data_IF_398458403297
#
_entry.id   IF_398458403297
#
_cell.length_a   1.000
_cell.length_b   1.000
_cell.length_c   1.000
_cell.angle_alpha   90.00
_cell.angle_beta   90.00
_cell.angle_gamma   90.00
#
_symmetry.space_group_name_H-M   'P 1'
#
loop_
_entity.id
_entity.type
_entity.pdbx_description
1 polymer ?
#
# COMPACT_ATOMS: atom_id res chain seq x y z
N UNK A 1 -37.88 -10.97 17.42
CA UNK A 1 -37.23 -11.55 16.75
C UNK A 1 -36.83 -10.63 15.90
N UNK A 2 -37.38 -9.93 14.85
CA UNK A 2 -37.26 -9.82 13.37
C UNK A 2 -36.88 -7.88 13.61
N UNK A 3 -37.48 -7.82 14.69
CA UNK A 3 -36.97 -5.73 14.64
C UNK A 3 -35.86 -5.93 15.26
N UNK A 4 -35.44 -7.14 15.86
CA UNK A 4 -33.49 -6.92 16.23
C UNK A 4 -32.95 -6.95 15.32
N UNK A 5 -33.33 -8.02 14.58
CA UNK A 5 -32.49 -8.52 13.18
C UNK A 5 -32.35 -7.05 12.22
N UNK A 6 -33.60 -6.57 11.79
CA UNK A 6 -33.19 -5.31 11.11
C UNK A 6 -32.80 -4.16 11.83
N UNK A 7 -32.69 -4.19 13.07
CA UNK A 7 -32.28 -2.82 13.94
C UNK A 7 -30.63 -3.39 13.52
N UNK A 8 -29.94 -4.61 13.96
CA UNK A 8 -28.84 -4.93 13.98
C UNK A 8 -28.10 -4.64 12.07
N UNK A 9 -29.00 -5.22 11.34
CA UNK A 9 -28.56 -4.94 9.86
C UNK A 9 -28.63 -3.68 9.62
N UNK A 10 -29.45 -2.45 9.74
CA UNK A 10 -28.91 -1.22 9.70
C UNK A 10 -28.01 -0.58 9.99
N UNK A 11 -27.35 -0.80 11.93
CA UNK A 11 -26.51 -0.43 12.65
C UNK A 11 -25.36 -1.26 11.39
N UNK A 12 -25.03 -2.10 11.12
CA UNK A 12 -24.01 -2.93 10.35
C UNK A 12 -23.71 -2.12 9.15
N UNK A 13 -24.98 -1.56 8.06
CA UNK A 13 -24.86 -1.13 7.05
C UNK A 13 -24.22 0.58 7.40
N UNK A 14 -24.84 1.21 8.44
CA UNK A 14 -24.10 2.27 9.03
C UNK A 14 -22.79 2.52 9.77
N UNK A 15 -22.40 1.40 10.09
CA UNK A 15 -20.83 1.42 10.34
C UNK A 15 -19.91 0.92 9.31
N UNK A 16 -20.62 0.17 8.66
CA UNK A 16 -19.73 -0.28 6.89
C UNK A 16 -19.18 1.23 6.06
N UNK A 17 -20.85 2.12 5.98
CA UNK A 17 -20.63 3.39 5.25
C UNK A 17 -19.56 4.54 5.88
N UNK A 18 -19.83 4.58 7.33
CA UNK A 18 -18.88 5.24 7.62
C UNK A 18 -17.46 4.72 8.22
N UNK A 19 -17.51 3.51 8.20
CA UNK A 19 -15.86 3.04 7.80
C UNK A 19 -15.06 3.24 6.38
N UNK A 20 -16.22 2.91 5.21
CA UNK A 20 -15.75 2.85 3.48
C UNK A 20 -15.70 4.88 3.97
N UNK A 21 -16.06 5.83 4.30
CA UNK A 21 -16.15 7.15 4.26
C UNK A 21 -14.81 7.77 4.76
N UNK A 22 -14.43 7.03 5.89
CA UNK A 22 -13.41 7.09 6.89
C UNK A 22 -11.96 7.12 5.93
N UNK A 23 -12.05 5.61 5.28
CA UNK A 23 -10.53 4.67 4.64
C UNK A 23 -10.86 5.38 3.66
N UNK A 24 -12.16 5.51 2.60
CA UNK A 24 -11.87 6.13 1.43
C UNK A 24 -11.01 7.34 0.94
N UNK A 25 -11.53 8.52 1.92
CA UNK A 25 -11.07 9.63 2.04
C UNK A 25 -9.31 9.86 2.01
N UNK A 26 -8.61 8.95 3.20
CA UNK A 26 -7.20 8.89 2.95
C UNK A 26 -6.85 8.02 1.70
N UNK A 27 -7.44 7.09 1.21
CA UNK A 27 -6.84 6.02 0.26
C UNK A 27 -7.06 7.02 -1.27
N UNK A 28 -8.16 7.56 -1.20
CA UNK A 28 -8.55 8.33 -2.28
C UNK A 28 -7.50 9.58 -2.78
N UNK A 29 -6.89 10.43 -1.01
CA UNK A 29 -6.03 11.58 -1.30
C UNK A 29 -4.73 10.91 -1.65
N UNK A 30 -4.21 9.88 -0.90
CA UNK A 30 -2.77 9.21 -1.17
C UNK A 30 -2.77 8.78 -2.52
N UNK A 31 -4.01 8.18 -3.07
CA UNK A 31 -3.77 8.02 -4.79
C UNK A 31 -3.80 9.04 -5.60
N UNK A 32 -4.61 10.17 -5.93
CA UNK A 32 -5.15 11.01 -6.17
C UNK A 32 -4.74 12.43 -6.44
N UNK A 33 -3.83 12.40 -5.55
CA UNK A 33 -3.39 14.08 -5.52
C UNK A 33 -1.45 14.29 -5.65
N UNK A 34 -0.94 15.06 -5.79
CA UNK A 34 0.72 14.95 -5.78
C UNK A 34 0.86 16.71 -5.04
N UNK A 35 1.48 16.85 -3.70
CA UNK A 35 1.54 18.01 -3.88
C UNK A 35 2.77 18.35 -4.18
N UNK A 36 2.63 19.94 -5.30
CA UNK A 36 3.86 20.27 -6.09
C UNK A 36 4.24 22.02 -5.38
N UNK A 37 5.69 21.91 -4.12
CA UNK A 37 6.37 22.89 -3.56
C UNK A 37 6.77 23.36 -4.78
N UNK A 38 6.55 24.77 -4.40
CA UNK A 38 7.04 26.51 -4.65
C UNK A 38 7.61 26.99 -3.50
N UNK A 39 9.05 27.92 -4.48
CA UNK A 39 9.54 28.63 -3.77
C UNK A 39 9.31 30.07 -2.77
N UNK A 40 7.92 30.57 -3.78
CA UNK A 40 7.06 31.74 -3.35
C UNK A 40 5.63 31.92 -3.83
N UNK A 41 4.53 32.60 -3.26
CA UNK A 41 3.14 32.24 -3.44
C UNK A 41 3.99 33.51 -4.81
N UNK A 42 4.80 34.15 -5.37
CA UNK A 42 4.52 35.06 -6.58
C UNK A 42 4.63 33.77 -7.29
N UNK A 43 4.78 32.86 -7.62
CA UNK A 43 5.24 32.11 -8.52
C UNK A 43 3.13 31.46 -9.29
N UNK A 44 2.78 31.44 -7.89
CA UNK A 44 1.36 31.12 -7.67
C UNK A 44 0.66 32.03 -8.88
N UNK A 45 0.76 33.12 -8.95
CA UNK A 45 0.36 34.16 -9.86
C UNK A 45 0.36 34.19 -11.56
N UNK A 46 2.47 33.92 -11.39
CA UNK A 46 2.34 33.31 -12.96
C UNK A 46 1.95 31.88 -13.57
N UNK A 47 1.75 31.16 -12.56
CA UNK A 47 1.13 30.03 -13.03
C UNK A 47 -0.26 30.18 -13.28
N UNK A 48 -1.46 30.87 -12.33
CA UNK A 48 -2.64 30.64 -12.74
C UNK A 48 -2.28 31.68 -14.16
N UNK A 49 -1.28 32.75 -14.31
CA UNK A 49 -1.61 33.74 -15.14
C UNK A 49 -3.20 34.48 -15.52
N UNK A 50 -3.12 35.74 -16.16
CA UNK A 50 -4.15 36.40 -16.53
C UNK A 50 -5.66 35.62 -16.89
N UNK A 51 -6.36 36.16 -15.94
CA UNK A 51 -8.17 35.53 -16.31
C UNK A 51 -7.84 33.64 -15.92
N UNK A 52 -6.26 33.08 -15.44
CA UNK A 52 -6.55 31.84 -15.46
C UNK A 52 -5.97 30.79 -16.86
N UNK A 53 -5.75 31.86 -17.66
CA UNK A 53 -5.02 31.29 -19.14
C UNK A 53 -4.33 30.11 -18.70
N UNK A 54 -2.85 30.53 -18.30
CA UNK A 54 -1.87 29.59 -17.91
C UNK A 54 -2.25 28.29 -17.39
N UNK A 55 -3.19 27.92 -16.23
CA UNK A 55 -3.91 27.13 -15.99
C UNK A 55 -4.39 26.02 -16.58
N UNK A 56 -5.40 26.56 -17.11
CA UNK A 56 -6.39 25.89 -17.99
C UNK A 56 -5.86 25.23 -18.81
N UNK A 57 -4.70 26.08 -19.78
CA UNK A 57 -3.53 25.51 -20.91
C UNK A 57 -3.04 24.09 -19.85
N UNK A 58 -2.49 24.09 -19.24
CA UNK A 58 -1.91 22.92 -18.21
C UNK A 58 -2.82 22.27 -17.47
N UNK A 59 -4.17 22.40 -17.13
CA UNK A 59 -4.57 21.13 -17.33
C UNK A 59 -5.31 20.65 -18.62
N UNK A 60 -5.22 21.27 -19.44
CA UNK A 60 -6.11 21.12 -20.90
C UNK A 60 -4.76 19.80 -21.58
N UNK A 61 -3.29 20.48 -21.35
CA UNK A 61 -2.43 19.78 -21.92
C UNK A 61 -1.99 18.19 -20.97
N UNK A 62 -2.11 18.22 -19.63
CA UNK A 62 -1.97 17.40 -18.64
C UNK A 62 -3.05 16.36 -18.26
N UNK A 63 -4.17 16.75 -18.76
CA UNK A 63 -5.56 16.00 -17.83
C UNK A 63 -5.57 15.86 -16.53
N UNK A 64 -4.62 16.55 -16.19
CA UNK A 64 -4.71 16.93 -14.51
C UNK A 64 -5.36 18.17 -13.88
N UNK A 65 -5.99 17.92 -13.27
CA UNK A 65 -6.61 18.94 -12.14
C UNK A 65 -5.61 19.98 -11.37
N UNK A 66 -5.29 21.60 -11.55
CA UNK A 66 -4.78 22.53 -10.36
C UNK A 66 -4.82 23.04 -9.34
N UNK A 67 -5.28 22.37 -8.51
CA UNK A 67 -5.69 23.24 -7.15
C UNK A 67 -4.89 24.61 -6.49
N UNK A 68 -5.19 25.38 -6.73
CA UNK A 68 -4.26 26.80 -6.20
C UNK A 68 -5.38 27.45 -4.95
N UNK A 69 -4.86 26.69 -3.43
CA UNK A 69 -5.14 27.19 -2.57
C UNK A 69 -5.09 27.73 -1.67
N UNK A 70 -5.19 28.58 -0.36
CA UNK A 70 -4.41 29.32 0.25
C UNK A 70 -3.16 28.47 0.87
N UNK A 71 -3.34 27.60 0.62
CA UNK A 71 -1.88 26.76 1.25
C UNK A 71 -0.49 27.32 1.06
N UNK A 72 0.04 27.94 2.04
CA UNK A 72 1.50 28.64 1.47
C UNK A 72 2.06 27.75 0.52
N UNK A 73 3.29 27.98 -0.29
CA UNK A 73 4.04 27.98 -1.00
C UNK A 73 4.02 26.21 -1.54
N UNK A 74 2.46 25.80 -1.83
CA UNK A 74 1.74 24.95 -2.60
C UNK A 74 1.17 24.48 -3.26
N UNK A 75 0.96 23.56 -4.39
CA UNK A 75 0.17 23.67 -5.76
C UNK A 75 -0.29 21.88 -5.60
N UNK A 76 -1.66 21.89 -5.51
CA UNK A 76 -1.99 20.36 -5.17
C UNK A 76 -2.06 19.86 -7.05
N UNK A 77 -1.65 19.01 -7.42
CA UNK A 77 -2.30 18.35 -8.58
C UNK A 77 -3.24 17.09 -8.23
N UNK A 78 -3.76 17.00 -8.86
CA UNK A 78 -4.80 16.04 -8.66
C UNK A 78 -5.74 15.49 -10.40
N UNK A 79 -5.00 13.99 -10.15
CA UNK A 79 -5.85 12.99 -11.07
C UNK A 79 -5.39 11.69 -10.79
N UNK A 80 -6.85 11.20 -11.24
CA UNK A 80 -6.43 9.69 -11.17
C UNK A 80 -5.14 8.57 -11.71
N UNK A 81 -4.86 8.95 -12.77
CA UNK A 81 -3.27 8.86 -13.04
C UNK A 81 -2.13 9.16 -12.98
N UNK A 82 -1.87 8.70 -12.07
CA UNK A 82 -0.28 8.98 -11.40
C UNK A 82 0.84 9.37 -12.89
N UNK A 83 0.70 9.01 -13.51
CA UNK A 83 1.88 9.14 -14.71
C UNK A 83 1.29 10.18 -15.15
N UNK A 84 0.26 10.67 -15.26
CA UNK A 84 -0.41 12.33 -15.92
C UNK A 84 -0.13 13.37 -14.42
N UNK A 85 0.07 13.02 -13.33
CA UNK A 85 0.42 13.47 -12.25
C UNK A 85 1.74 13.87 -12.14
N UNK A 86 3.07 13.30 -12.55
CA UNK A 86 4.25 12.93 -12.93
C UNK A 86 4.65 14.21 -13.95
N UNK A 87 3.56 13.77 -15.10
CA UNK A 87 4.24 14.65 -15.87
C UNK A 87 3.68 16.16 -15.93
N UNK A 88 2.74 16.82 -15.21
CA UNK A 88 2.36 17.75 -14.60
C UNK A 88 3.09 18.34 -13.82
N UNK A 89 3.77 17.90 -12.89
CA UNK A 89 4.89 18.00 -11.79
C UNK A 89 6.36 18.27 -12.37
N UNK A 90 7.03 17.17 -13.14
CA UNK A 90 7.85 17.69 -14.20
C UNK A 90 7.60 18.74 -15.36
N UNK A 91 6.66 18.91 -15.46
CA UNK A 91 6.60 20.13 -16.37
C UNK A 91 6.28 21.25 -15.93
N UNK A 92 5.81 21.72 -14.64
CA UNK A 92 5.51 22.71 -13.94
C UNK A 92 6.95 23.16 -12.93
N UNK A 93 7.56 21.95 -12.64
CA UNK A 93 9.38 22.69 -11.96
C UNK A 93 10.40 22.92 -13.60
N UNK A 94 9.80 22.56 -14.85
CA UNK A 94 10.77 23.05 -15.70
C UNK A 94 10.05 24.12 -16.22
N UNK A 95 8.93 24.80 -16.47
CA UNK A 95 8.39 25.68 -16.08
C UNK A 95 8.72 26.96 -15.38
N UNK A 96 9.04 26.32 -13.92
CA UNK A 96 8.96 27.50 -13.25
C UNK A 96 10.49 27.76 -12.85
N UNK A 97 11.70 27.06 -13.58
CA UNK A 97 13.32 26.56 -13.53
C UNK A 97 13.42 27.93 -14.43
N UNK A 98 12.29 27.45 -15.67
CA UNK A 98 12.86 28.28 -17.05
C UNK A 98 11.97 29.92 -16.78
N UNK A 99 11.50 30.13 -15.96
CA UNK A 99 10.56 31.20 -15.68
C UNK A 99 9.87 31.72 -16.94
N UNK A 100 9.66 30.91 -18.02
CA UNK A 100 8.47 31.26 -19.10
C UNK A 100 7.48 30.56 -18.95
N UNK A 101 6.28 31.04 -18.27
CA UNK A 101 5.00 30.30 -18.31
C UNK A 101 3.83 31.01 -19.09
N UNK A 102 3.70 30.39 -20.32
CA UNK A 102 2.56 31.23 -21.47
C UNK A 102 2.03 29.97 -21.97
N UNK A 103 0.75 29.54 -22.70
CA UNK A 103 -0.09 28.24 -23.27
C UNK A 103 1.01 28.12 -24.04
N UNK A 104 1.81 28.39 -25.12
CA UNK A 104 2.43 27.59 -25.87
C UNK A 104 3.61 27.12 -25.64
N UNK A 105 4.57 27.49 -24.78
CA UNK A 105 5.53 26.83 -23.43
C UNK A 105 5.15 25.80 -23.11
N UNK A 106 3.73 25.93 -22.10
CA UNK A 106 3.23 24.93 -21.61
C UNK A 106 2.98 23.78 -22.20
N UNK A 107 2.10 23.60 -23.04
CA UNK A 107 2.22 22.65 -24.41
C UNK A 107 3.48 21.86 -24.98
N UNK A 108 4.57 22.83 -25.39
CA UNK A 108 5.90 22.66 -26.09
C UNK A 108 6.78 21.88 -24.28
N UNK A 109 6.01 21.99 -23.26
CA UNK A 109 6.85 21.51 -21.86
C UNK A 109 6.47 19.81 -21.59
N UNK A 110 4.79 20.29 -21.99
CA UNK A 110 4.49 18.97 -21.80
C UNK A 110 4.76 18.06 -22.58
N UNK A 111 4.55 18.51 -23.85
CA UNK A 111 4.96 17.39 -24.89
C UNK A 111 6.34 16.62 -24.91
N UNK A 112 7.40 17.56 -24.84
CA UNK A 112 9.01 16.76 -23.83
C UNK A 112 8.65 16.30 -23.21
N UNK A 113 7.86 16.19 -22.19
CA UNK A 113 8.24 15.49 -20.63
C UNK A 113 7.17 14.08 -20.75
N UNK A 114 5.63 14.50 -21.49
CA UNK A 114 5.72 12.77 -21.92
C UNK A 114 6.40 12.71 -22.42
N UNK A 115 7.39 12.40 -23.77
CA UNK A 115 8.28 11.96 -24.11
C UNK A 115 9.18 11.32 -23.41
N UNK A 116 9.45 12.43 -22.19
CA UNK A 116 10.82 11.47 -21.53
C UNK A 116 10.22 10.79 -20.53
N UNK A 117 8.93 11.10 -19.99
CA UNK A 117 8.59 9.84 -19.06
C UNK A 117 7.97 8.58 -19.77
N UNK A 118 7.83 8.59 -20.31
CA UNK A 118 7.39 7.30 -21.71
C UNK A 118 9.06 6.53 -21.74
N UNK A 119 9.64 7.12 -22.00
CA UNK A 119 10.96 7.14 -22.36
C UNK A 119 11.71 6.19 -20.97
N UNK A 120 11.43 7.29 -20.31
CA UNK A 120 11.75 6.07 -18.17
C UNK A 120 11.11 5.20 -17.88
N UNK A 121 9.68 5.25 -18.65
CA UNK A 121 8.85 3.96 -17.84
C UNK A 121 9.34 2.82 -18.97
N UNK A 122 9.40 2.50 -20.14
CA UNK A 122 10.28 1.97 -21.24
C UNK A 122 11.54 0.98 -20.77
N UNK A 123 12.81 2.00 -20.00
CA UNK A 123 14.01 2.13 -19.59
C UNK A 123 13.89 1.49 -17.86
N UNK A 124 12.86 1.40 -16.85
CA UNK A 124 13.15 1.22 -15.69
C UNK A 124 12.10 -0.07 -15.95
N UNK A 125 11.01 -0.64 -16.83
CA UNK A 125 10.64 -1.65 -17.21
C UNK A 125 11.75 -2.68 -17.34
N UNK A 126 12.94 -2.54 -18.66
CA UNK A 126 13.90 -3.37 -19.34
C UNK A 126 14.84 -3.26 -17.82
N UNK A 127 14.98 -2.32 -17.53
CA UNK A 127 16.36 -2.89 -16.43
C UNK A 127 15.53 -3.86 -15.42
N UNK A 128 14.60 -3.47 -14.61
CA UNK A 128 13.78 -4.52 -13.65
C UNK A 128 13.66 -5.76 -14.16
N UNK A 129 13.62 -6.39 -15.26
CA UNK A 129 13.64 -7.56 -16.03
C UNK A 129 15.07 -8.07 -16.00
N UNK A 130 15.79 -7.14 -16.93
CA UNK A 130 17.74 -7.53 -16.72
C UNK A 130 18.00 -7.90 -15.34
N UNK A 131 17.74 -6.78 -14.15
CA UNK A 131 18.30 -7.17 -12.81
C UNK A 131 17.80 -8.71 -12.05
N UNK A 132 16.34 -8.54 -12.07
CA UNK A 132 15.43 -10.14 -11.57
C UNK A 132 16.37 -11.46 -12.70
N UNK A 133 16.79 -11.07 -13.92
CA UNK A 133 17.23 -12.07 -14.73
C UNK A 133 15.57 -12.72 -15.16
N UNK A 134 14.85 -11.99 -15.69
CA UNK A 134 13.90 -12.17 -16.51
C UNK A 134 13.78 -11.85 -17.95
N UNK A 135 13.42 -13.20 -19.07
CA UNK A 135 13.73 -12.66 -20.26
C UNK A 135 12.45 -13.07 -21.18
N UNK A 136 12.28 -12.48 -22.16
CA UNK A 136 10.90 -12.72 -23.41
C UNK A 136 10.07 -12.34 -22.47
N UNK A 137 9.80 -11.44 -22.31
CA UNK A 137 8.33 -10.40 -22.06
C UNK A 137 8.19 -10.33 -23.07
N UNK A 138 6.86 -9.74 -23.51
CA UNK A 138 5.88 -8.68 -24.54
C UNK A 138 6.36 -7.46 -23.86
N UNK A 139 7.01 -6.68 -25.15
CA UNK A 139 6.86 -4.83 -24.82
C UNK A 139 6.19 -4.35 -24.02
N UNK A 140 4.90 -5.00 -24.19
CA UNK A 140 3.34 -4.24 -23.20
C UNK A 140 3.84 -4.31 -21.70
N UNK A 141 3.91 -5.67 -21.62
CA UNK A 141 4.10 -6.32 -19.89
C UNK A 141 5.82 -5.92 -19.43
N UNK A 142 6.53 -5.21 -20.47
CA UNK A 142 7.73 -4.58 -19.90
C UNK A 142 7.08 -3.31 -19.48
N UNK A 143 6.32 -2.55 -20.44
CA UNK A 143 6.18 -1.05 -20.34
C UNK A 143 4.95 -0.77 -18.80
N UNK A 144 4.47 -2.12 -18.65
CA UNK A 144 3.46 -2.44 -17.71
C UNK A 144 3.97 -2.25 -16.18
N UNK A 145 5.40 -2.82 -16.05
CA UNK A 145 6.12 -3.17 -14.74
C UNK A 145 6.59 -1.65 -14.70
N UNK A 146 7.15 -0.99 -15.83
CA UNK A 146 7.62 0.44 -15.56
C UNK A 146 6.87 1.67 -15.23
N UNK A 147 5.52 1.43 -15.66
CA UNK A 147 4.88 2.10 -14.74
C UNK A 147 4.14 1.85 -13.36
N UNK A 148 4.66 0.68 -12.93
CA UNK A 148 4.41 0.44 -11.47
C UNK A 148 5.23 1.03 -10.56
N UNK A 149 6.35 1.93 -10.93
CA UNK A 149 7.31 2.66 -10.92
C UNK A 149 6.55 4.03 -10.00
N UNK A 150 5.33 4.72 -10.60
CA UNK A 150 4.53 5.64 -10.55
C UNK A 150 3.82 5.00 -9.52
N UNK A 151 2.71 4.08 -9.41
CA UNK A 151 2.08 3.74 -8.40
C UNK A 151 2.51 3.20 -7.34
N UNK A 152 1.40 3.65 -6.02
CA UNK A 152 1.33 2.85 -4.74
C UNK A 152 0.54 2.22 -4.18
N UNK A 153 0.27 1.02 -3.52
CA UNK A 153 -0.34 0.19 -2.79
C UNK A 153 -0.58 0.28 -1.41
N UNK A 154 -1.47 0.80 -0.86
CA UNK A 154 -1.22 0.52 0.73
C UNK A 154 0.16 1.60 1.01
N UNK A 155 0.37 2.33 0.70
CA UNK A 155 1.80 3.24 0.68
C UNK A 155 2.88 2.55 0.76
N UNK A 156 2.53 1.24 -0.42
CA UNK A 156 4.09 0.70 -0.88
C UNK A 156 4.36 0.71 -2.40
N UNK A 157 5.86 1.51 -2.84
CA UNK A 157 5.82 1.25 -4.26
C UNK A 157 5.35 -0.33 -5.12
N UNK A 158 4.79 0.05 -6.09
CA UNK A 158 4.07 -1.44 -6.64
C UNK A 158 5.47 -2.01 -7.33
N UNK A 159 6.07 -1.05 -7.63
CA UNK A 159 7.12 -1.81 -8.61
C UNK A 159 8.12 -2.72 -7.26
N UNK A 160 8.60 -2.09 -6.36
CA UNK A 160 9.51 -2.44 -5.37
C UNK A 160 9.09 -3.48 -4.57
N UNK A 161 7.39 -3.29 -4.49
CA UNK A 161 6.79 -4.73 -3.88
C UNK A 161 6.94 -6.21 -4.96
N UNK A 162 6.33 -5.56 -6.12
CA UNK A 162 6.47 -6.88 -7.10
C UNK A 162 8.03 -7.25 -7.50
N UNK A 163 9.31 -6.66 -7.18
CA UNK A 163 10.72 -7.17 -7.18
C UNK A 163 10.55 -7.96 -5.98
N UNK A 164 10.15 -7.27 -4.66
CA UNK A 164 10.48 -8.53 -3.82
C UNK A 164 9.96 -9.81 -3.96
N UNK A 165 8.55 -9.45 -3.93
CA UNK A 165 7.71 -10.61 -4.52
C UNK A 165 8.20 -11.70 -5.17
N UNK A 166 8.60 -10.81 -6.80
CA UNK A 166 9.69 -12.12 -7.55
C UNK A 166 10.54 -12.86 -6.59
N UNK A 167 11.35 -11.97 -5.95
CA UNK A 167 12.36 -12.74 -5.23
C UNK A 167 12.01 -13.48 -4.40
N UNK A 168 11.40 -13.29 -3.59
CA UNK A 168 10.57 -14.39 -2.53
C UNK A 168 9.93 -15.32 -3.22
N UNK A 169 9.32 -15.57 -4.48
CA UNK A 169 9.12 -16.62 -4.92
C UNK A 169 10.09 -17.77 -5.55
N UNK A 170 11.13 -16.59 -5.66
CA UNK A 170 11.92 -17.63 -6.03
C UNK A 170 12.73 -18.68 -5.28
N UNK A 171 13.03 -17.91 -4.25
CA UNK A 171 14.07 -18.80 -3.44
C UNK A 171 12.62 -19.47 -2.85
N UNK A 172 11.53 -19.16 -2.23
CA UNK A 172 10.60 -20.46 -1.69
C UNK A 172 10.43 -21.45 -2.77
N UNK A 173 10.54 -21.01 -3.60
CA UNK A 173 10.23 -22.51 -5.31
C UNK A 173 11.53 -23.19 -5.38
N UNK A 174 12.62 -22.61 -4.88
CA UNK A 174 13.93 -23.47 -5.22
C UNK A 174 13.97 -24.49 -3.53
N UNK A 175 13.45 -24.03 -2.53
CA UNK A 175 13.09 -24.84 -1.01
C UNK A 175 12.41 -26.06 -1.53
N UNK A 176 11.04 -25.72 -1.90
CA UNK A 176 10.17 -26.64 -2.23
C UNK A 176 10.48 -27.76 -3.92
N UNK A 177 11.75 -27.52 -4.50
CA UNK A 177 12.16 -28.02 -5.36
C UNK A 177 11.62 -27.71 -6.86
N UNK A 178 10.47 -26.53 -6.94
CA UNK A 178 10.06 -26.05 -7.95
C UNK A 178 10.68 -25.19 -9.07
N UNK A 179 10.23 -24.77 -10.04
CA UNK A 179 10.97 -23.74 -10.99
C UNK A 179 11.00 -22.40 -10.28
N UNK A 180 12.41 -21.72 -9.66
CA UNK A 180 12.03 -20.58 -9.17
C UNK A 180 12.27 -19.55 -10.53
N UNK A 181 12.74 -19.80 -11.63
CA UNK A 181 12.46 -19.01 -12.90
C UNK A 181 10.93 -18.42 -13.04
N UNK A 182 10.08 -19.96 -13.15
CA UNK A 182 8.71 -19.56 -13.14
C UNK A 182 7.75 -18.97 -11.97
N UNK A 183 8.25 -19.25 -10.88
CA UNK A 183 7.74 -18.28 -9.86
C UNK A 183 8.08 -16.86 -9.60
N UNK A 184 9.62 -16.54 -9.91
CA UNK A 184 10.05 -15.60 -9.99
C UNK A 184 8.77 -14.32 -11.08
N UNK A 185 8.92 -14.86 -12.07
CA UNK A 185 8.07 -13.87 -13.25
C UNK A 185 6.75 -14.20 -12.66
N UNK A 186 5.91 -15.06 -12.48
CA UNK A 186 4.72 -14.77 -11.87
C UNK A 186 4.55 -14.38 -10.83
N UNK A 187 5.44 -14.03 -10.03
CA UNK A 187 5.99 -12.96 -8.57
C UNK A 187 6.30 -11.73 -9.20
N UNK A 188 6.43 -11.11 -10.16
CA UNK A 188 7.32 -9.96 -10.72
C UNK A 188 5.41 -9.51 -11.83
N UNK A 189 4.80 -10.69 -12.15
CA UNK A 189 3.96 -10.09 -12.90
C UNK A 189 2.35 -9.87 -12.19
N UNK A 190 2.39 -10.58 -10.91
CA UNK A 190 0.98 -10.80 -10.02
C UNK A 190 0.27 -9.03 -9.80
N UNK A 191 0.51 -8.19 -9.71
CA UNK A 191 -0.41 -7.28 -9.41
C UNK A 191 -0.10 -6.01 -10.64
N UNK A 192 0.33 -6.36 -12.06
CA UNK A 192 0.27 -5.80 -13.48
C UNK A 192 -0.96 -5.04 -13.86
N UNK A 193 -2.46 -5.65 -13.23
CA UNK A 193 -3.56 -5.58 -13.03
C UNK A 193 -3.94 -4.25 -12.40
N UNK A 194 -3.04 -3.59 -11.35
CA UNK A 194 -3.59 -2.34 -10.43
C UNK A 194 -2.76 -1.10 -11.81
N UNK A 195 -2.30 -1.35 -12.90
CA UNK A 195 -1.47 -0.28 -13.88
C UNK A 195 -2.60 0.35 -14.87
N UNK A 196 -3.39 -0.13 -15.51
CA UNK A 196 -4.62 0.06 -16.19
C UNK A 196 -4.74 1.60 -15.61
N UNK A 197 -5.13 2.49 -16.45
CA UNK A 197 -5.32 4.14 -15.75
C UNK A 197 -6.99 4.25 -16.46
N UNK A 198 -7.45 3.16 -16.26
CA UNK A 198 -9.31 2.97 -17.17
C UNK A 198 -10.22 2.30 -15.76
N UNK A 199 -10.94 2.78 -14.83
CA UNK A 199 -11.53 1.90 -13.95
C UNK A 199 -11.87 0.24 -13.56
N UNK A 200 -11.05 -0.60 -13.77
CA UNK A 200 -11.35 -1.84 -14.80
C UNK A 200 -12.56 -2.19 -13.68
N UNK A 201 -13.52 -3.15 -14.65
CA UNK A 201 -14.92 -3.98 -14.01
C UNK A 201 -14.51 -5.26 -13.33
N UNK A 202 -13.30 -5.70 -13.09
CA UNK A 202 -12.60 -6.41 -13.17
C UNK A 202 -12.13 -6.67 -11.49
N UNK A 203 -11.54 -7.21 -10.55
CA UNK A 203 -10.67 -7.44 -9.58
C UNK A 203 -9.37 -7.56 -10.15
N UNK A 204 -8.10 -6.89 -9.47
CA UNK A 204 -6.53 -6.80 -10.08
C UNK A 204 -6.32 -8.04 -10.80
N UNK A 205 -6.55 -9.13 -9.68
CA UNK A 205 -5.84 -10.44 -9.81
C UNK A 205 -6.27 -11.11 -11.43
N UNK A 206 -7.68 -10.72 -11.34
CA UNK A 206 -7.85 -11.34 -12.60
C UNK A 206 -7.70 -10.63 -14.23
N UNK A 207 -8.06 -8.91 -14.19
CA UNK A 207 -7.04 -8.57 -14.86
C UNK A 207 -5.72 -8.44 -15.32
N UNK A 208 -5.43 -8.88 -14.52
CA UNK A 208 -3.68 -9.22 -14.32
C UNK A 208 -3.60 -10.11 -15.60
N UNK A 209 -4.30 -11.67 -14.72
CA UNK A 209 -4.54 -12.68 -15.46
C UNK A 209 -4.94 -12.89 -16.96
N UNK A 210 -6.06 -12.24 -17.03
CA UNK A 210 -6.28 -11.46 -18.70
C UNK A 210 -5.39 -10.59 -19.57
N UNK A 211 -4.68 -10.11 -19.29
CA UNK A 211 -3.43 -8.97 -19.89
C UNK A 211 -2.17 -10.35 -19.63
N UNK A 212 -1.23 -11.04 -19.35
CA UNK A 212 -0.93 -11.99 -18.78
C UNK A 212 -1.29 -13.11 -20.14
N UNK A 213 -2.56 -13.18 -20.32
CA UNK A 213 -2.83 -14.26 -21.42
C UNK A 213 -3.32 -13.46 -22.75
N UNK A 214 -3.42 -12.42 -22.49
CA UNK A 214 -3.03 -11.39 -23.62
C UNK A 214 -1.80 -11.33 -24.59
N UNK A 215 -0.75 -11.36 -23.67
CA UNK A 215 0.47 -10.90 -23.92
C UNK A 215 1.51 -12.55 -23.98
N UNK A 216 0.47 -13.91 -24.06
CA UNK A 216 0.82 -14.89 -24.47
C UNK A 216 1.91 -15.76 -23.19
N UNK A 217 1.66 -15.01 -21.75
CA UNK A 217 2.41 -15.81 -20.42
C UNK A 217 2.18 -17.22 -20.34
N UNK A 218 2.44 -18.19 -19.97
CA UNK A 218 2.26 -19.46 -19.58
C UNK A 218 1.15 -19.71 -19.29
N UNK A 219 0.40 -20.54 -19.33
CA UNK A 219 -1.28 -20.71 -18.17
C UNK A 219 -0.86 -20.82 -16.69
N UNK A 220 0.62 -21.89 -16.31
CA UNK A 220 0.51 -21.59 -14.61
C UNK A 220 0.90 -20.34 -14.00
N UNK A 221 1.59 -19.43 -15.02
CA UNK A 221 1.50 -18.17 -14.65
C UNK A 221 0.83 -17.22 -14.90
N UNK A 222 -0.43 -17.30 -15.82
CA UNK A 222 -1.58 -16.42 -15.76
C UNK A 222 -2.71 -16.94 -14.43
N UNK A 223 -2.80 -18.30 -14.26
CA UNK A 223 -3.34 -19.07 -12.98
C UNK A 223 -3.14 -18.28 -11.82
N UNK A 224 -1.59 -18.52 -11.97
CA UNK A 224 -0.73 -17.73 -10.56
C UNK A 224 -1.16 -16.40 -10.06
N UNK A 225 -1.03 -15.65 -11.16
CA UNK A 225 -1.75 -13.93 -11.45
C UNK A 225 -2.81 -13.86 -10.75
N UNK A 226 -3.70 -14.88 -11.37
CA UNK A 226 -5.28 -14.59 -11.16
C UNK A 226 -5.45 -15.43 -9.82
N UNK A 227 -5.35 -16.61 -9.24
CA UNK A 227 -5.66 -17.29 -8.42
C UNK A 227 -5.33 -16.31 -6.81
N UNK A 228 -3.83 -15.35 -6.67
CA UNK A 228 -3.16 -14.98 -5.64
C UNK A 228 -4.24 -13.72 -4.67
N UNK A 229 -5.37 -14.04 -5.16
CA UNK A 229 -6.46 -13.03 -3.81
C UNK A 229 -7.41 -14.47 -3.77
N UNK A 230 -7.35 -15.65 -4.31
CA UNK A 230 -8.56 -16.79 -4.24
C UNK A 230 -9.33 -16.47 -5.21
N UNK A 231 -9.31 -14.90 -6.27
CA UNK A 231 -10.38 -15.07 -7.28
C UNK A 231 -10.90 -15.78 -8.47
N UNK A 232 -9.93 -16.50 -8.34
CA UNK A 232 -10.16 -17.69 -9.47
C UNK A 232 -9.61 -19.58 -9.08
N UNK A 233 -9.74 -20.73 -9.48
CA UNK A 233 -9.32 -21.89 -8.50
C UNK A 233 -7.53 -21.56 -9.12
N UNK A 234 -7.11 -22.59 -8.09
CA UNK A 234 -5.27 -22.68 -8.29
C UNK A 234 -5.22 -23.76 -8.67
N UNK A 235 -4.40 -23.64 -9.86
CA UNK A 235 -4.74 -24.93 -10.50
C UNK A 235 -3.00 -25.40 -10.70
N UNK A 236 -2.21 -24.67 -9.87
CA UNK A 236 -0.66 -25.09 -9.73
C UNK A 236 -0.13 -24.45 -8.54
N UNK A 237 1.27 -25.04 -8.25
CA UNK A 237 2.11 -24.62 -6.91
C UNK A 237 2.36 -23.55 -7.11
N UNK A 238 2.50 -22.74 -7.84
CA UNK A 238 2.82 -21.40 -8.38
C UNK A 238 1.71 -20.55 -7.39
N UNK A 239 0.70 -20.38 -7.74
CA UNK A 239 -0.38 -19.46 -7.23
C UNK A 239 -0.01 -19.22 -5.49
N UNK A 240 -0.19 -20.47 -4.55
CA UNK A 240 0.02 -20.50 -2.98
C UNK A 240 1.30 -19.60 -3.19
N UNK A 241 2.39 -20.20 -4.00
CA UNK A 241 3.80 -19.52 -3.60
C UNK A 241 3.39 -18.20 -3.30
N UNK A 242 2.85 -17.16 -4.77
CA UNK A 242 3.04 -15.63 -5.07
C UNK A 242 1.80 -15.28 -4.27
N UNK A 243 0.63 -15.61 -3.29
CA UNK A 243 -0.23 -15.58 -2.62
C UNK A 243 0.81 -15.42 -1.46
N UNK A 244 1.59 -16.43 -0.46
CA UNK A 244 2.07 -16.09 0.34
C UNK A 244 3.93 -15.01 0.18
N UNK A 245 3.88 -15.45 -0.66
CA UNK A 245 5.31 -13.97 -1.05
C UNK A 245 4.64 -12.97 -1.13
N UNK A 246 3.29 -12.50 -1.46
CA UNK A 246 2.39 -11.10 -1.69
C UNK A 246 2.22 -10.59 -0.58
N UNK A 247 1.82 -11.46 0.73
CA UNK A 247 1.50 -11.13 1.94
C UNK A 247 2.94 -10.86 2.61
N UNK A 248 4.21 -11.81 2.92
CA UNK A 248 5.05 -11.60 3.26
C UNK A 248 5.65 -9.96 2.84
N UNK A 249 5.41 -9.70 1.69
CA UNK A 249 6.42 -8.29 0.94
C UNK A 249 5.74 -7.18 1.59
N UNK A 250 3.94 -7.77 1.66
CA UNK A 250 2.93 -6.61 2.27
C UNK A 250 3.15 -5.89 3.87
N UNK A 251 3.51 -7.16 4.41
CA UNK A 251 3.44 -7.06 5.59
C UNK A 251 5.23 -6.96 6.83
N UNK A 252 6.01 -6.99 6.12
CA UNK A 252 6.99 -6.52 6.53
C UNK A 252 7.58 -5.23 6.57
N UNK A 253 8.19 -4.95 8.35
CA UNK A 253 8.24 -3.66 8.90
C UNK A 253 8.81 -2.61 7.48
N UNK A 254 8.04 -1.16 7.77
CA UNK A 254 8.55 -0.43 6.71
C UNK A 254 7.98 -0.87 5.39
N UNK A 255 7.36 -1.85 4.70
CA UNK A 255 6.70 -1.81 3.55
C UNK A 255 6.10 -0.70 2.74
N UNK A 256 4.91 -0.27 4.26
CA UNK A 256 3.67 0.62 3.93
C UNK A 256 4.14 1.57 4.86
N UNK A 257 4.48 2.89 4.55
CA UNK A 257 5.05 4.20 5.22
C UNK A 257 3.54 4.56 6.60
N UNK A 258 2.26 4.53 5.67
CA UNK A 258 1.47 5.02 7.13
C UNK A 258 1.52 3.42 7.73
N UNK A 259 1.34 2.48 7.96
CA UNK A 259 1.40 1.54 8.54
C UNK A 259 2.36 1.20 9.79
N UNK A 260 3.29 2.10 9.05
CA UNK A 260 4.43 1.96 10.30
C UNK A 260 3.94 2.84 11.73
N UNK A 261 3.33 4.13 11.27
CA UNK A 261 3.00 5.23 12.35
C UNK A 261 1.51 4.71 12.82
N UNK A 262 0.82 3.90 12.03
CA UNK A 262 -0.31 3.18 12.79
C UNK A 262 -0.06 2.25 14.11
N UNK A 263 1.18 1.00 13.05
CA UNK A 263 1.15 0.22 13.74
C UNK A 263 2.25 0.64 15.14
N UNK A 264 2.70 1.20 15.39
CA UNK A 264 3.50 1.86 16.40
C UNK A 264 2.22 2.05 17.37
N UNK A 265 0.93 3.07 16.62
CA UNK A 265 0.31 3.75 17.47
C UNK A 265 -0.60 2.29 18.17
N UNK A 266 -0.45 1.58 17.13
CA UNK A 266 -1.59 0.24 17.85
C UNK A 266 -0.53 -0.76 19.24
N UNK A 267 0.35 -0.60 18.88
CA UNK A 267 1.35 -1.43 19.45
C UNK A 267 1.06 -0.57 20.90
N UNK A 268 1.28 0.83 20.98
CA UNK A 268 1.28 1.32 22.37
C UNK A 268 -0.25 1.74 22.73
N UNK A 269 -1.34 1.43 21.54
CA UNK A 269 -2.79 1.46 22.27
C UNK A 269 -2.86 -0.16 22.89
N UNK A 270 -2.34 -1.34 22.53
CA UNK A 270 -2.56 -2.74 23.05
C UNK A 270 -1.82 -2.59 24.18
N UNK A 271 -0.88 -2.22 24.60
CA UNK A 271 0.23 -2.15 25.60
C UNK A 271 -0.62 -0.94 26.56
N UNK A 272 -0.83 0.16 26.49
CA UNK A 272 -1.67 0.75 27.33
C UNK A 272 -3.01 0.41 27.88
N UNK A 273 -3.56 0.02 27.09
CA UNK A 273 -5.21 -0.83 27.12
C UNK A 273 -5.02 -1.84 28.11
N UNK A 274 -3.90 -2.59 28.41
CA UNK A 274 -3.03 -3.65 29.27
C UNK A 274 -2.87 -3.33 30.66
N UNK A 275 -1.90 -2.12 30.36
CA UNK A 275 -1.69 -1.52 31.40
C UNK A 275 -2.81 -0.74 32.45
N UNK A 276 -3.87 -0.61 31.99
CA UNK A 276 -4.70 0.14 32.48
C UNK A 276 -5.39 -0.65 33.54
N UNK A 277 -5.25 -2.05 33.55
CA UNK A 277 -5.73 -2.89 34.55
C UNK A 277 -4.88 -3.28 35.82
N UNK A 278 -5.89 -3.11 36.66
CA UNK A 278 -5.22 -3.20 38.48
C UNK A 278 -4.16 -4.37 38.61
N UNK A 279 -3.19 -4.62 39.20
CA UNK A 279 -1.85 -5.22 39.07
C UNK A 279 -1.38 -5.22 38.06
N UNK A 280 -1.55 -5.05 36.66
CA UNK A 280 -0.26 -5.19 35.86
C UNK A 280 0.66 -4.33 36.20
N UNK A 281 2.10 -4.88 35.97
CA UNK A 281 3.43 -3.79 36.02
C UNK A 281 4.14 -3.56 34.86
N UNK A 282 4.47 -4.29 33.75
CA UNK A 282 4.69 -4.03 32.79
C UNK A 282 3.60 -4.96 31.30
N UNK A 283 3.86 -4.10 30.41
CA UNK A 283 2.84 -4.55 29.29
C UNK A 283 4.33 -4.88 28.06
N UNK A 284 4.19 -5.82 26.91
CA UNK A 284 5.10 -5.50 25.77
C UNK A 284 3.97 -6.43 24.68
N UNK A 285 3.71 -5.41 23.61
CA UNK A 285 3.56 -6.06 22.62
C UNK A 285 4.33 -6.84 21.32
N UNK A 286 4.61 -8.09 21.21
CA UNK A 286 5.90 -9.15 20.35
C UNK A 286 5.34 -9.88 19.20
N UNK A 287 5.98 -10.00 18.68
CA UNK A 287 5.43 -10.71 17.12
C UNK A 287 4.71 -9.67 16.44
N UNK A 288 5.17 -8.68 16.08
CA UNK A 288 4.42 -7.50 15.09
C UNK A 288 2.83 -7.25 15.85
N UNK A 289 2.96 -7.82 16.92
CA UNK A 289 0.98 -7.13 17.77
C UNK A 289 0.12 -8.08 17.53
N UNK A 290 1.40 -9.46 17.36
CA UNK A 290 0.36 -10.80 17.09
C UNK A 290 0.10 -11.18 18.58
N UNK A 291 1.16 -11.28 20.12
CA UNK A 291 1.47 -11.49 21.00
C UNK A 291 1.60 -10.33 22.08
N UNK A 292 0.46 -10.22 23.05
CA UNK A 292 0.55 -9.26 24.15
C UNK A 292 1.11 -10.29 25.36
N UNK A 293 1.95 -9.33 25.86
CA UNK A 293 2.86 -10.33 26.94
C UNK A 293 2.35 -8.94 28.00
N UNK A 294 1.40 -9.33 29.47
CA UNK A 294 0.87 -8.94 30.22
C UNK A 294 1.63 -9.40 31.80
N UNK A 295 2.93 -8.45 32.22
CA UNK A 295 3.11 -8.86 33.38
C UNK A 295 2.69 -8.39 34.87
N UNK A 296 1.72 -9.04 35.72
CA UNK A 296 1.41 -8.70 37.26
C UNK A 296 2.15 -8.98 38.34
N UNK A 297 1.85 -7.95 38.94
CA UNK A 297 2.60 -8.61 40.22
C UNK A 297 2.13 -9.34 41.28
N UNK A 298 2.89 -10.55 41.29
CA UNK A 298 2.49 -11.78 42.62
C UNK A 298 2.02 -11.38 43.41
N UNK A 299 2.32 -10.08 44.36
CA UNK A 299 1.52 -9.59 45.39
C UNK A 299 0.24 -9.07 45.46
N UNK A 300 -0.28 -9.23 44.09
CA UNK A 300 -1.79 -8.13 43.80
C UNK A 300 -2.60 -9.58 42.89
N UNK A 301 -1.94 -9.97 42.45
CA UNK A 301 -3.07 -11.02 41.34
C UNK A 301 -2.34 -12.12 41.50
N UNK A 302 -4.28 -13.13 42.41
CA UNK A 302 -3.76 -15.01 42.48
C UNK A 302 -3.53 -15.47 40.76
N UNK A 303 -3.27 -16.78 40.90
CA UNK A 303 -3.33 -17.70 39.89
C UNK A 303 -4.47 -17.76 39.14
N UNK A 304 -5.72 -17.70 39.82
CA UNK A 304 -7.51 -17.23 39.42
C UNK A 304 -7.61 -16.08 38.03
N UNK A 305 -7.06 -14.86 39.49
CA UNK A 305 -7.14 -13.57 38.40
C UNK A 305 -6.05 -13.30 37.62
N UNK A 306 -5.11 -14.12 37.11
CA UNK A 306 -4.31 -14.55 36.09
C UNK A 306 -5.04 -15.01 34.96
N UNK A 307 -5.92 -15.93 35.34
CA UNK A 307 -6.48 -16.77 33.73
C UNK A 307 -7.78 -15.83 33.44
N UNK A 308 -8.68 -15.61 34.51
CA UNK A 308 -9.08 -14.45 34.35
C UNK A 308 -9.41 -13.29 33.35
N UNK A 309 -7.83 -12.34 34.09
CA UNK A 309 -7.26 -11.42 33.15
C UNK A 309 -7.03 -11.80 31.92
N UNK A 310 -6.62 -12.64 31.62
CA UNK A 310 -5.86 -13.10 30.19
C UNK A 310 -7.28 -12.54 28.90
N UNK A 311 -8.61 -14.06 29.87
CA UNK A 311 -9.73 -13.52 29.14
C UNK A 311 -10.33 -12.10 28.64
N UNK A 312 -10.41 -11.22 30.09
CA UNK A 312 -10.98 -9.83 29.94
C UNK A 312 -9.95 -8.68 29.18
N UNK A 313 -8.93 -9.08 29.28
CA UNK A 313 -7.87 -8.10 28.24
C UNK A 313 -8.41 -8.28 26.79
N UNK A 314 -8.30 -9.98 26.69
CA UNK A 314 -8.43 -10.73 25.39
C UNK A 314 -10.41 -9.93 24.04
N UNK A 315 -11.26 -9.87 25.67
CA UNK A 315 -12.89 -9.19 25.34
C UNK A 315 -12.75 -7.99 24.89
N UNK A 316 -11.74 -7.04 25.47
CA UNK A 316 -11.77 -5.96 25.56
C UNK A 316 -11.10 -5.36 24.44
N UNK A 317 -9.82 -5.79 24.19
CA UNK A 317 -9.45 -6.19 22.45
C UNK A 317 -10.36 -6.07 21.41
N UNK A 318 -11.17 -7.17 21.67
CA UNK A 318 -12.08 -7.38 20.78
C UNK A 318 -13.09 -6.37 20.67
N UNK A 319 -13.45 -6.06 21.89
CA UNK A 319 -14.25 -5.09 21.66
C UNK A 319 -13.97 -3.76 21.13
N UNK A 320 -12.78 -3.05 21.69
CA UNK A 320 -12.25 -1.20 21.20
C UNK A 320 -11.59 -1.39 20.56
N UNK A 321 -10.89 -2.44 19.55
CA UNK A 321 -9.44 -2.19 19.18
C UNK A 321 -10.05 -3.03 17.63
N UNK A 322 -9.36 -2.00 17.03
CA UNK A 322 -9.41 -3.02 15.18
C UNK A 322 -7.45 -3.67 15.18
N UNK A 323 -7.55 -5.11 14.69
CA UNK A 323 -6.70 -5.52 14.87
C UNK A 323 -6.94 -6.56 13.68
N UNK A 324 -5.40 -7.12 12.52
CA UNK A 324 -5.75 -7.88 11.41
C UNK A 324 -5.31 -8.86 12.11
N UNK A 325 -6.06 -10.34 12.14
CA UNK A 325 -5.76 -11.80 12.25
C UNK A 325 -5.83 -11.51 14.35
N UNK A 326 -5.61 -12.78 14.46
CA UNK A 326 -5.88 -13.00 16.49
C UNK A 326 -4.49 -12.26 17.23
N UNK A 327 -4.88 -12.10 18.36
CA UNK A 327 -4.07 -11.23 18.99
C UNK A 327 -4.16 -12.44 20.59
N UNK A 328 -3.04 -13.27 20.32
CA UNK A 328 -2.72 -14.16 21.56
C UNK A 328 -2.41 -12.96 23.02
N UNK A 329 -2.69 -13.31 24.33
CA UNK A 329 -2.94 -12.61 25.11
C UNK A 329 -2.09 -13.61 26.13
N UNK A 330 -0.95 -12.92 26.98
CA UNK A 330 -0.28 -13.98 27.80
C UNK A 330 0.16 -13.12 29.09
N UNK A 331 -0.82 -13.50 29.90
CA UNK A 331 -0.48 -12.77 31.33
C UNK A 331 0.54 -14.04 32.37
N UNK A 332 1.12 -13.15 32.45
CA UNK A 332 2.68 -13.81 33.56
C UNK A 332 2.39 -13.60 35.04
N UNK A 333 2.48 -14.35 35.80
CA UNK A 333 2.92 -14.23 37.37
C UNK A 333 3.83 -14.16 37.83
N UNK A 334 4.82 -13.51 37.91
CA UNK A 334 6.39 -14.18 38.68
C UNK A 334 6.74 -13.50 39.90
N UNK A 335 7.67 -14.20 40.58
CA UNK A 335 8.58 -13.99 41.47
C UNK A 335 9.73 -14.34 41.00
N UNK A 336 10.37 -13.18 41.73
CA UNK A 336 12.28 -13.12 41.40
C UNK A 336 12.83 -12.76 42.92
N UNK A 337 13.65 -13.74 43.62
CA UNK A 337 14.80 -13.82 44.19
C UNK A 337 15.84 -13.54 43.36
N UNK A 338 16.65 -12.36 43.69
CA UNK A 338 18.28 -12.06 43.71
C UNK A 338 19.25 -11.92 44.57
N UNK A 339 19.93 -13.01 44.66
CA UNK A 339 21.70 -13.14 45.53
C UNK A 339 22.76 -12.54 44.67
N UNK A 340 23.52 -12.10 45.06
CA UNK A 340 24.81 -11.97 45.25
C UNK A 340 25.98 -12.54 45.70
N UNK A 341 26.67 -13.63 44.66
CA UNK A 341 27.67 -14.39 45.12
C UNK A 341 28.68 -13.21 45.12
N UNK A 342 29.50 -13.44 46.38
CA UNK A 342 30.71 -12.46 46.57
C UNK A 342 32.20 -13.30 46.49
#
# INVERSE_FOLDING_TARGET
MDDAKLTASKEAKRIVIQSIQRVATETAIENSVTVFHIESDEIKGRIIGREGRNIRALEAATGVEIVVDDTPEAIVLSAFDPVRREIARLALHQLVTDGRIHPARIEEVVAKVRKQVEEEIIETGKRTTIDLGIHGLHPELIRIIGKMKYRSSYGQNLLQHARETANLCAVMASELGLNPKKAKRAGLLHDIGKVPDEEPELPHALLGMKLAEKYKEKPDICNAIGAHHDETEMTSLLAPIVQVCDAISGARPGARREIVEAYIKRLNDLEQLAMSYPGVTKTYAIQAGRELRVIVGADKIDDKQTESLSGEIAKKIQDEMTFPGQVKITVIRETRAVSFAK
#
